data_IF_189538603989
#
_entry.id   IF_189538603989
#
_cell.length_a   1.000
_cell.length_b   1.000
_cell.length_c   1.000
_cell.angle_alpha   90.00
_cell.angle_beta   90.00
_cell.angle_gamma   90.00
#
_symmetry.space_group_name_H-M   'P 1'
#
loop_
_entity.id
_entity.type
_entity.pdbx_description
1 polymer ?
#
# COMPACT_ATOMS: atom_id res chain seq x y z
N UNK A 1 17.45 -4.75 3.00
CA UNK A 1 16.77 -5.64 1.67
C UNK A 1 15.05 -4.61 1.50
N UNK A 2 14.48 -3.87 2.47
CA UNK A 2 13.42 -3.31 2.07
C UNK A 2 13.48 -1.94 1.81
N UNK A 3 14.58 -1.01 2.38
CA UNK A 3 15.01 0.18 2.21
C UNK A 3 15.00 0.88 0.57
N UNK A 4 15.34 -0.06 -0.25
CA UNK A 4 15.14 0.62 -1.75
C UNK A 4 13.45 0.90 -2.30
N UNK A 5 12.39 -0.33 -1.68
CA UNK A 5 11.21 0.13 -2.23
C UNK A 5 10.83 1.22 -1.16
N UNK A 6 10.81 1.57 0.01
CA UNK A 6 10.80 2.82 0.67
C UNK A 6 11.09 3.94 0.06
N UNK A 7 13.03 4.02 -0.18
CA UNK A 7 13.11 5.30 -0.91
C UNK A 7 12.23 5.62 -2.28
N UNK A 8 12.13 4.54 -3.24
CA UNK A 8 11.51 4.77 -4.54
C UNK A 8 9.78 5.23 -4.28
N UNK A 9 9.38 5.04 -3.19
CA UNK A 9 8.10 5.46 -3.11
C UNK A 9 7.88 6.73 -2.24
N UNK A 10 9.04 7.00 -1.44
CA UNK A 10 9.29 8.71 -0.98
C UNK A 10 9.63 9.27 -2.36
N UNK A 11 10.73 9.28 -3.09
CA UNK A 11 11.15 9.74 -4.21
C UNK A 11 9.83 9.86 -5.13
N UNK A 12 8.73 8.88 -5.25
CA UNK A 12 7.52 9.83 -5.84
C UNK A 12 6.58 9.81 -5.11
N UNK A 13 6.89 10.30 -3.76
CA UNK A 13 5.93 10.96 -3.22
C UNK A 13 4.56 10.44 -2.72
N UNK A 14 4.59 9.39 -2.56
CA UNK A 14 3.56 8.05 -1.78
C UNK A 14 3.05 8.05 -0.76
N UNK A 15 2.01 8.28 0.08
CA UNK A 15 2.05 8.18 1.06
C UNK A 15 1.82 7.06 1.38
N UNK A 16 2.57 6.18 2.52
CA UNK A 16 2.74 4.52 2.65
C UNK A 16 2.71 4.48 4.10
N UNK A 17 2.35 3.81 4.81
CA UNK A 17 2.83 3.21 6.32
C UNK A 17 2.95 1.35 5.85
N UNK A 18 4.39 0.93 6.58
CA UNK A 18 4.82 0.07 6.52
C UNK A 18 5.29 -0.64 7.71
N UNK A 19 4.91 -1.93 8.12
CA UNK A 19 4.97 -2.39 9.52
C UNK A 19 5.29 -4.22 9.07
N UNK A 20 6.94 -4.19 9.66
CA UNK A 20 7.20 -5.50 9.26
C UNK A 20 7.20 -5.80 7.67
N UNK A 21 6.56 -6.96 7.31
CA UNK A 21 6.27 -7.37 6.01
C UNK A 21 5.31 -6.98 5.25
N UNK A 22 4.20 -6.04 6.27
CA UNK A 22 3.15 -5.56 5.64
C UNK A 22 3.22 -4.23 5.52
N UNK A 23 2.91 -3.83 4.38
CA UNK A 23 2.50 -2.70 3.41
C UNK A 23 1.23 -1.85 3.33
N UNK A 24 1.06 -0.67 3.07
CA UNK A 24 -0.26 0.13 3.01
C UNK A 24 0.18 1.22 2.28
N UNK A 25 -0.64 1.61 1.22
CA UNK A 25 -0.22 2.69 0.25
C UNK A 25 -1.71 3.39 0.31
N UNK A 26 -1.25 4.47 0.73
CA UNK A 26 -2.49 5.73 0.37
C UNK A 26 -2.59 6.08 -0.68
N UNK A 27 -3.49 6.30 -2.07
CA UNK A 27 -4.25 6.81 -3.05
C UNK A 27 -5.38 7.37 -3.23
N UNK A 28 -5.38 8.44 -3.86
CA UNK A 28 -6.34 9.74 -3.78
C UNK A 28 -7.43 8.89 -4.95
N UNK A 29 -7.21 7.99 -5.65
CA UNK A 29 -8.08 7.37 -6.32
C UNK A 29 -7.65 5.64 -6.82
N UNK A 30 -8.70 5.16 -7.13
CA UNK A 30 -8.79 3.60 -7.28
C UNK A 30 -7.42 3.57 -8.85
N UNK A 31 -8.30 4.39 -9.29
CA UNK A 31 -7.23 4.35 -10.77
C UNK A 31 -5.47 4.83 -10.62
N UNK A 32 -5.13 5.41 -9.57
CA UNK A 32 -3.85 5.64 -8.97
C UNK A 32 -3.55 4.89 -8.44
N UNK A 33 -4.36 4.20 -7.68
CA UNK A 33 -3.37 2.91 -7.12
C UNK A 33 -3.24 1.88 -7.33
N UNK A 34 -4.69 1.45 -8.80
CA UNK A 34 -3.79 0.56 -9.79
C UNK A 34 -2.42 0.57 -10.54
N UNK A 35 -2.38 1.93 -10.82
CA UNK A 35 -1.19 2.25 -11.44
C UNK A 35 0.03 1.85 -10.28
N UNK A 36 0.03 2.30 -9.67
CA UNK A 36 0.99 2.27 -8.78
C UNK A 36 1.39 0.90 -7.99
N UNK A 37 0.23 0.15 -7.61
CA UNK A 37 0.43 -1.18 -7.87
C UNK A 37 1.14 -2.02 -8.94
N UNK A 38 0.58 -2.00 -9.97
CA UNK A 38 1.08 -2.40 -11.07
C UNK A 38 3.16 -2.26 -11.20
N UNK A 39 3.07 -0.31 -11.25
CA UNK A 39 4.87 -0.05 -11.34
C UNK A 39 5.15 -0.38 -10.17
N UNK A 40 4.77 -1.04 -9.05
CA UNK A 40 5.97 -1.24 -7.68
C UNK A 40 5.87 -3.29 -7.39
N UNK A 41 4.49 -3.37 -7.79
CA UNK A 41 4.93 -5.01 -8.43
C UNK A 41 5.92 -5.67 -9.44
N UNK A 42 6.62 -4.38 -10.70
CA UNK A 42 7.11 -4.80 -11.01
C UNK A 42 8.55 -3.93 -10.86
N UNK A 43 8.79 -3.24 -9.51
CA UNK A 43 10.02 -2.52 -9.11
C UNK A 43 10.31 -4.14 -8.07
N UNK A 44 9.59 -4.58 -7.51
CA UNK A 44 9.54 -5.91 -6.45
C UNK A 44 10.31 -6.92 -7.41
N UNK A 45 9.67 -7.23 -8.39
CA UNK A 45 10.10 -8.52 -9.09
C UNK A 45 11.78 -8.21 -9.73
N UNK A 46 11.50 -7.06 -10.55
CA UNK A 46 12.32 -6.53 -11.72
C UNK A 46 13.82 -6.39 -10.94
N UNK A 47 13.83 -5.56 -9.84
CA UNK A 47 15.05 -5.10 -8.81
C UNK A 47 15.14 -6.07 -7.79
N UNK A 48 14.58 -6.12 -7.07
CA UNK A 48 14.61 -6.51 -5.20
C UNK A 48 14.19 -8.36 -5.96
N UNK A 49 13.71 -8.93 -6.99
CA UNK A 49 14.00 -10.36 -7.06
C UNK A 49 13.21 -11.16 -6.25
N UNK A 50 12.06 -10.01 -5.39
CA UNK A 50 11.06 -10.73 -4.86
C UNK A 50 9.62 -11.48 -5.26
N UNK A 51 9.10 -12.22 -4.96
CA UNK A 51 7.90 -12.85 -5.08
C UNK A 51 7.20 -11.94 -4.15
N UNK A 52 6.18 -11.13 -4.94
CA UNK A 52 4.78 -10.67 -4.75
C UNK A 52 3.56 -11.53 -4.75
N UNK A 53 3.18 -11.80 -3.80
CA UNK A 53 1.87 -12.44 -3.39
C UNK A 53 0.76 -11.62 -4.34
N UNK A 54 0.41 -12.06 -5.12
CA UNK A 54 -1.12 -11.16 -5.93
C UNK A 54 -2.09 -11.79 -4.89
N UNK A 55 -2.14 -13.13 -4.87
CA UNK A 55 -3.52 -13.27 -3.96
C UNK A 55 -3.94 -12.04 -2.85
N UNK A 56 -2.84 -11.99 -2.01
CA UNK A 56 -2.61 -11.19 -0.98
C UNK A 56 -3.10 -9.21 -1.02
N UNK A 57 -2.32 -9.18 -2.18
CA UNK A 57 -2.05 -7.92 -3.00
C UNK A 57 -3.27 -7.33 -3.49
N UNK A 58 -3.63 -6.69 -2.74
CA UNK A 58 -5.15 -6.04 -3.77
C UNK A 58 -5.18 -4.38 -3.66
N UNK A 59 -5.82 -3.75 -4.51
CA UNK A 59 -6.47 -2.14 -4.33
C UNK A 59 -7.72 -2.55 -4.08
N UNK A 60 -7.83 -2.26 -2.54
CA UNK A 60 -9.32 -2.02 -1.83
C UNK A 60 -9.98 -0.51 -1.34
N UNK A 61 -10.97 0.03 -1.12
CA UNK A 61 -11.51 1.08 -0.69
C UNK A 61 -10.36 0.75 1.18
N UNK A 62 -10.41 2.18 1.31
CA UNK A 62 -9.85 1.71 3.36
C UNK A 62 -10.99 1.28 4.14
N UNK A 63 -12.17 1.58 3.79
CA UNK A 63 -13.07 0.58 4.88
C UNK A 63 -13.12 -0.66 4.46
N UNK A 64 -12.22 -1.41 3.34
CA UNK A 64 -12.05 -2.73 3.43
C UNK A 64 -10.72 -3.34 3.95
N UNK A 65 -10.08 -2.38 4.36
CA UNK A 65 -8.57 -2.99 4.75
C UNK A 65 -8.25 -2.98 6.06
N UNK A 66 -7.88 -4.35 6.80
CA UNK A 66 -7.40 -4.55 8.11
C UNK A 66 -6.13 -4.33 7.71
N UNK A 67 -5.48 -3.60 8.30
CA UNK A 67 -3.43 -3.66 8.80
C UNK A 67 -3.84 -3.59 10.84
N UNK A 68 -2.92 -4.26 11.23
CA UNK A 68 -2.85 -4.77 12.77
C UNK A 68 -3.74 -4.58 13.25
N UNK A 69 -4.78 -5.61 13.11
CA UNK A 69 -6.00 -5.57 13.75
C UNK A 69 -6.92 -4.67 13.21
N UNK A 70 -6.49 -3.49 13.03
CA UNK A 70 -7.45 -2.68 12.79
C UNK A 70 -8.40 -2.55 11.47
N UNK A 71 -9.57 -1.85 11.62
CA UNK A 71 -10.09 -1.52 10.35
C UNK A 71 -10.58 -0.22 10.30
N UNK A 72 -9.82 0.80 8.70
CA UNK A 72 -10.20 2.27 8.58
C UNK A 72 -11.40 2.45 8.73
N UNK A 73 -12.09 3.39 8.46
CA UNK A 73 -13.27 4.46 7.65
C UNK A 73 -13.15 5.49 7.98
N UNK A 74 -14.15 5.88 6.83
CA UNK A 74 -14.10 7.72 6.89
C UNK A 74 -15.17 8.09 7.45
N UNK A 75 -15.43 9.06 7.91
CA UNK A 75 -16.83 9.75 8.51
C UNK A 75 -16.63 10.98 8.54
N UNK A 76 -17.67 11.75 7.59
CA UNK A 76 -17.63 13.19 7.81
C UNK A 76 -16.05 13.77 7.53
N UNK A 77 -15.35 13.22 6.47
CA UNK A 77 -14.29 13.92 6.33
C UNK A 77 -13.15 13.00 6.86
N UNK A 78 -13.21 13.02 8.18
CA UNK A 78 -12.61 12.78 9.19
C UNK A 78 -12.07 11.04 8.77
N UNK A 79 -10.99 10.52 8.94
CA UNK A 79 -10.22 9.36 9.18
C UNK A 79 -10.27 8.46 10.26
N UNK A 80 -11.03 7.54 11.06
CA UNK A 80 -11.38 7.11 12.20
C UNK A 80 -10.99 5.81 11.82
N UNK A 81 -10.65 5.10 12.97
CA UNK A 81 -9.92 3.38 13.73
C UNK A 81 -10.97 2.85 14.12
N UNK A 82 -11.41 1.69 13.74
CA UNK A 82 -11.82 0.76 14.50
C UNK A 82 -11.38 -0.54 14.92
N UNK A 83 -11.38 -1.07 16.38
CA UNK A 83 -10.87 -2.27 16.61
C UNK A 83 -11.85 -3.28 16.21
#
# INVERSE_FOLDING_TARGET
MLNELDRELERRGHKFVRYADDMVILCKSKRSAERIMESIIRFIEGKLFLKVNRDKSQTAPISKIKFLGYSFYKTKGEGRLRV
#
